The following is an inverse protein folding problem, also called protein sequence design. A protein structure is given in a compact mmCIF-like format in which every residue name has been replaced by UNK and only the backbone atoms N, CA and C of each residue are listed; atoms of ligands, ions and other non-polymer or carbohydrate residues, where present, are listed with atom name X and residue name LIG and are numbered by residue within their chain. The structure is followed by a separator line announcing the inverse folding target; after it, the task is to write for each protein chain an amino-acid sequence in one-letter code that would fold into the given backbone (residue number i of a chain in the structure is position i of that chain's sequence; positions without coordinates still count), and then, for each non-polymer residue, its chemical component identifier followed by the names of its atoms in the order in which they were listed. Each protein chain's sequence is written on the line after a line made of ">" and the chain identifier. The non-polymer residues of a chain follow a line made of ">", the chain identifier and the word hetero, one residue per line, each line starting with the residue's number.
data_IF_821783821099
#
_entry.id   IF_821783821099
#
_cell.length_a   1.000
_cell.length_b   1.000
_cell.length_c   1.000
_cell.angle_alpha   90.00
_cell.angle_beta   90.00
_cell.angle_gamma   90.00
#
_symmetry.space_group_name_H-M   'P 1'
#
loop_
_entity.id
_entity.type
_entity.pdbx_description
1 polymer ?
#
# COMPACT_ATOMS: atom_id res chain seq x y z
N UNK A 1 -27.88 11.26 14.85
CA UNK A 1 -26.86 10.79 14.18
C UNK A 1 -26.13 9.02 15.37
N UNK A 2 -26.62 8.21 14.73
CA UNK A 2 -25.62 7.39 15.97
C UNK A 2 -24.58 6.63 15.14
N UNK A 3 -23.10 7.48 15.78
CA UNK A 3 -21.92 7.05 14.86
C UNK A 3 -21.43 5.73 14.97
N UNK A 4 -22.05 4.92 15.83
CA UNK A 4 -21.94 2.91 15.64
C UNK A 4 -20.66 2.95 16.50
N UNK A 5 -20.44 1.53 16.46
CA UNK A 5 -19.17 1.07 17.65
C UNK A 5 -17.97 1.88 17.23
N UNK A 6 -17.85 2.15 15.74
CA UNK A 6 -16.62 2.37 15.31
C UNK A 6 -16.81 4.22 14.76
N UNK A 7 -17.37 4.81 15.50
CA UNK A 7 -17.61 6.12 14.54
C UNK A 7 -16.26 7.20 14.33
N UNK A 8 -16.11 7.79 13.91
CA UNK A 8 -15.08 9.12 13.82
C UNK A 8 -14.35 9.26 15.36
N UNK A 9 -14.57 9.64 16.18
CA UNK A 9 -13.95 9.58 17.43
C UNK A 9 -13.11 8.35 17.61
N UNK A 10 -13.95 7.15 18.21
CA UNK A 10 -13.29 5.94 17.27
C UNK A 10 -12.09 5.47 17.32
N UNK A 11 -12.43 5.96 15.93
CA UNK A 11 -11.84 5.54 14.99
C UNK A 11 -10.04 6.56 15.18
N UNK A 12 -10.24 7.77 15.06
CA UNK A 12 -9.39 8.91 15.63
C UNK A 12 -8.24 8.53 17.20
N UNK A 13 -8.79 7.94 17.91
CA UNK A 13 -8.58 7.34 19.11
C UNK A 13 -8.11 6.16 18.90
N UNK A 14 -8.11 5.00 18.50
CA UNK A 14 -7.98 4.01 17.54
C UNK A 14 -6.46 4.45 16.96
N UNK A 15 -6.52 5.19 16.15
CA UNK A 15 -5.43 5.48 15.16
C UNK A 15 -4.15 6.19 16.58
N UNK A 16 -4.43 6.79 16.99
CA UNK A 16 -3.51 7.73 17.72
C UNK A 16 -3.17 6.52 19.00
N UNK A 17 -3.87 5.35 19.36
CA UNK A 17 -3.01 3.76 19.99
C UNK A 17 -2.27 3.47 19.42
N UNK A 18 -2.53 3.45 17.95
CA UNK A 18 -1.41 2.43 17.19
C UNK A 18 -0.54 3.40 17.23
N UNK A 19 -0.76 4.82 16.47
CA UNK A 19 0.68 5.36 16.63
C UNK A 19 1.37 5.96 17.97
N UNK A 20 1.04 5.46 19.38
CA UNK A 20 1.38 5.79 20.34
C UNK A 20 2.36 3.93 20.35
N UNK A 21 1.88 3.19 20.35
CA UNK A 21 2.34 1.96 20.28
C UNK A 21 3.81 1.79 19.24
N UNK A 22 3.54 2.61 17.97
CA UNK A 22 4.49 2.68 16.89
C UNK A 22 5.36 3.25 17.85
N UNK A 23 5.49 4.30 18.72
CA UNK A 23 6.60 5.46 18.96
C UNK A 23 6.96 4.52 20.50
N UNK A 24 6.44 3.26 21.20
CA UNK A 24 6.96 3.22 22.07
C UNK A 24 7.89 2.20 21.59
N UNK A 25 7.37 1.61 20.19
CA UNK A 25 8.05 0.39 19.86
C UNK A 25 9.48 1.38 19.05
N UNK A 26 9.69 2.50 18.62
CA UNK A 26 10.89 3.41 18.39
C UNK A 26 11.93 3.32 19.38
N UNK A 27 11.18 3.70 20.61
CA UNK A 27 11.88 4.06 22.05
C UNK A 27 12.47 2.21 22.66
N UNK A 28 11.77 1.57 22.47
CA UNK A 28 12.45 -0.05 22.85
C UNK A 28 13.25 -0.73 21.82
N UNK A 29 13.37 -0.37 20.77
CA UNK A 29 14.56 -0.26 19.70
C UNK A 29 15.56 0.49 20.19
N UNK A 30 15.09 2.20 20.43
CA UNK A 30 16.32 2.96 20.59
C UNK A 30 17.13 2.51 21.85
N UNK A 31 16.55 1.86 22.66
CA UNK A 31 17.11 1.24 24.27
C UNK A 31 17.69 0.16 24.11
N UNK A 32 17.75 -0.57 22.88
CA UNK A 32 17.86 -2.08 22.60
C UNK A 32 17.29 -3.25 23.73
N UNK A 33 16.31 -3.03 23.72
CA UNK A 33 15.60 -3.39 25.25
C UNK A 33 14.85 -4.65 24.62
N UNK A 34 14.16 -4.42 23.26
CA UNK A 34 13.39 -5.30 22.90
C UNK A 34 13.33 -6.00 21.48
N UNK A 35 13.34 -7.72 21.97
CA UNK A 35 13.25 -8.65 20.69
C UNK A 35 13.18 -10.08 21.02
N UNK A 36 13.71 -10.09 22.69
CA UNK A 36 13.95 -12.10 22.80
C UNK A 36 15.19 -12.29 22.36
N UNK A 37 16.10 -11.13 22.85
CA UNK A 37 17.86 -11.84 22.29
C UNK A 37 17.47 -11.32 24.14
N UNK A 38 18.47 -12.68 24.35
CA UNK A 38 19.22 -12.59 25.95
C UNK A 38 19.56 -11.70 26.47
N UNK A 39 19.19 -11.12 27.55
CA UNK A 39 19.35 -9.62 28.55
C UNK A 39 21.60 -9.95 28.51
N UNK A 40 21.90 -8.25 27.91
CA UNK A 40 23.07 -7.92 27.51
C UNK A 40 23.72 -8.06 25.76
N UNK A 41 22.65 -8.40 25.29
CA UNK A 41 23.17 -8.07 23.95
C UNK A 41 23.03 -6.60 23.42
N UNK A 42 24.35 -6.33 23.05
CA UNK A 42 23.83 -4.46 22.13
C UNK A 42 23.40 -4.92 20.99
N UNK A 43 22.07 -4.43 20.40
CA UNK A 43 21.43 -4.50 19.53
C UNK A 43 21.60 -3.43 18.54
N UNK A 44 21.85 -3.54 17.34
CA UNK A 44 21.35 -2.22 16.56
C UNK A 44 20.19 -1.54 16.66
N UNK A 45 19.45 -1.50 17.76
CA UNK A 45 18.34 -1.27 17.66
C UNK A 45 18.22 0.37 17.42
N UNK A 46 19.09 0.92 17.42
CA UNK A 46 19.33 2.58 17.43
C UNK A 46 18.87 2.74 15.50
N UNK A 47 19.87 1.40 14.71
CA UNK A 47 19.75 1.91 13.53
C UNK A 47 17.79 1.91 13.08
N UNK A 48 17.35 1.00 13.63
CA UNK A 48 15.78 0.56 13.16
C UNK A 48 14.82 1.80 13.53
N UNK A 49 15.26 2.14 14.92
CA UNK A 49 14.33 3.24 15.70
C UNK A 49 14.58 5.01 14.73
N UNK A 50 16.07 5.31 14.34
CA UNK A 50 16.46 6.09 13.22
C UNK A 50 15.39 5.60 12.22
N UNK A 51 15.34 4.48 11.67
CA UNK A 51 14.62 4.62 10.44
C UNK A 51 13.18 4.71 10.50
N UNK A 52 12.60 4.01 11.01
CA UNK A 52 11.29 4.38 11.93
C UNK A 52 11.06 5.55 11.95
N UNK A 53 11.64 6.47 12.30
CA UNK A 53 11.22 7.79 12.64
C UNK A 53 11.42 8.62 11.46
N UNK A 54 12.62 8.29 10.49
CA UNK A 54 12.48 8.67 8.91
C UNK A 54 11.28 8.79 8.18
N UNK A 55 10.37 7.06 7.96
CA UNK A 55 9.27 6.96 7.93
C UNK A 55 7.74 8.09 8.28
N UNK A 56 8.17 8.42 9.45
CA UNK A 56 6.60 8.87 9.94
C UNK A 56 7.00 10.52 9.63
N UNK A 57 8.42 10.81 9.68
CA UNK A 57 8.58 12.43 9.56
C UNK A 57 8.39 12.48 7.96
N UNK A 58 8.76 11.33 6.80
CA UNK A 58 8.70 11.50 5.43
C UNK A 58 7.24 11.06 5.25
N UNK A 59 6.15 10.38 5.45
CA UNK A 59 4.45 10.35 5.89
C UNK A 59 3.75 11.80 6.13
N UNK A 60 4.33 12.73 7.08
CA UNK A 60 4.04 13.72 7.09
C UNK A 60 4.23 14.87 6.02
N UNK A 61 5.92 14.77 5.94
CA UNK A 61 6.20 15.91 4.85
C UNK A 61 5.51 15.64 3.67
N UNK A 62 5.32 14.68 2.92
CA UNK A 62 4.89 13.95 1.12
C UNK A 62 3.29 13.82 1.57
N UNK A 63 2.55 14.82 2.79
CA UNK A 63 1.16 14.94 2.80
C UNK A 63 0.63 13.09 2.54
N UNK A 64 1.07 12.34 3.45
CA UNK A 64 0.56 11.00 2.41
C UNK A 64 -0.26 10.72 3.83
N UNK A 65 -0.59 11.44 4.98
CA UNK A 65 -1.42 11.37 6.14
C UNK A 65 -2.67 10.58 6.18
N UNK A 66 -3.51 11.11 4.69
CA UNK A 66 -4.60 10.18 4.63
C UNK A 66 -4.64 8.72 4.10
N UNK A 67 -3.41 8.38 3.12
CA UNK A 67 -3.14 7.15 3.24
C UNK A 67 -2.65 6.36 4.73
N UNK A 68 -2.06 6.66 5.35
CA UNK A 68 -1.53 6.15 6.29
C UNK A 68 -2.64 5.56 7.54
N UNK A 69 -3.57 7.16 7.22
CA UNK A 69 -5.01 6.65 8.29
C UNK A 69 -5.92 5.36 7.48
N UNK A 70 -5.96 5.32 6.52
CA UNK A 70 -6.98 4.00 5.50
C UNK A 70 -5.76 2.62 6.42
N UNK A 71 -4.47 2.62 5.71
CA UNK A 71 -3.65 1.64 6.41
C UNK A 71 -3.63 1.26 7.70
N UNK A 72 -4.10 1.84 9.16
CA UNK A 72 -4.42 1.51 10.38
C UNK A 72 -5.89 1.53 10.22
N UNK A 73 -6.64 2.01 9.76
CA UNK A 73 -7.99 1.69 10.11
C UNK A 73 -8.83 0.54 9.32
N UNK A 74 -8.22 0.24 8.67
CA UNK A 74 -8.61 -1.65 7.87
C UNK A 74 -8.60 -2.38 8.40
N UNK A 75 -7.42 -3.40 9.44
CA UNK A 75 -7.20 -4.37 10.14
C UNK A 75 -8.17 -4.28 11.21
N UNK A 76 -8.02 -3.00 11.86
CA UNK A 76 -9.35 -2.46 12.91
C UNK A 76 -10.71 -2.67 12.47
N UNK A 77 -11.00 -1.98 11.50
CA UNK A 77 -12.35 -2.37 11.08
C UNK A 77 -12.90 -3.75 10.41
N UNK A 78 -11.73 -4.64 9.97
CA UNK A 78 -12.41 -5.59 9.75
C UNK A 78 -12.69 -6.63 11.07
N UNK A 79 -11.53 -6.84 11.77
CA UNK A 79 -11.85 -6.74 12.56
C UNK A 79 -13.05 -7.04 13.59
N UNK A 80 -13.25 -5.45 13.91
CA UNK A 80 -14.55 -4.86 14.75
C UNK A 80 -15.64 -5.61 13.70
N UNK A 81 -15.38 -5.41 12.19
CA UNK A 81 -16.55 -5.71 11.76
C UNK A 81 -17.29 -7.53 12.21
N UNK A 82 -16.17 -8.26 12.08
CA UNK A 82 -16.44 -9.89 12.72
C UNK A 82 -16.90 -9.89 14.34
N UNK A 83 -16.34 -8.67 15.13
CA UNK A 83 -16.54 -8.97 16.61
C UNK A 83 -17.13 -8.59 17.29
N UNK A 84 -17.49 -7.00 16.71
CA UNK A 84 -17.90 -5.87 16.97
C UNK A 84 -17.08 -4.92 18.26
N UNK A 85 -15.56 -5.26 18.07
CA UNK A 85 -14.54 -4.67 18.78
C UNK A 85 -13.51 -4.70 18.19
N UNK A 86 -12.99 -3.40 17.79
CA UNK A 86 -11.78 -3.53 16.70
C UNK A 86 -10.37 -3.41 17.08
N UNK A 87 -10.76 -3.07 19.12
CA UNK A 87 -8.95 -2.26 19.19
C UNK A 87 -7.75 -3.78 18.95
N UNK A 88 -8.42 -5.05 19.30
CA UNK A 88 -7.42 -5.99 19.34
C UNK A 88 -6.61 -6.28 18.36
N UNK A 89 -7.05 -5.79 16.94
CA UNK A 89 -6.44 -5.65 15.98
C UNK A 89 -5.30 -4.91 15.98
N UNK A 90 -5.07 -3.85 16.54
CA UNK A 90 -3.84 -2.86 16.93
C UNK A 90 -2.67 -3.75 16.37
N UNK A 91 -2.23 -4.71 17.18
CA UNK A 91 -1.06 -5.50 16.40
C UNK A 91 -0.61 -5.78 14.95
N UNK A 92 -1.83 -5.97 14.60
CA UNK A 92 -2.36 -6.48 12.65
C UNK A 92 -1.95 -4.45 12.11
N UNK A 93 -2.55 -3.75 12.64
CA UNK A 93 -1.89 -2.09 12.00
C UNK A 93 -0.95 -1.79 12.17
N UNK A 94 0.23 -2.21 13.63
CA UNK A 94 1.58 -1.76 13.49
C UNK A 94 2.00 -2.95 12.43
N UNK A 95 2.27 -4.27 12.04
CA UNK A 95 2.57 -4.83 11.13
C UNK A 95 2.41 -4.52 10.16
N UNK A 96 1.15 -3.82 9.77
CA UNK A 96 0.94 -3.25 8.29
C UNK A 96 2.40 -2.30 7.91
N UNK A 97 1.67 -1.29 9.15
CA UNK A 97 2.81 -0.19 9.06
C UNK A 97 4.43 -0.42 9.10
N UNK A 98 4.44 -1.43 9.68
CA UNK A 98 5.84 -1.78 9.30
C UNK A 98 7.02 -2.24 8.09
N UNK A 99 5.41 -3.28 7.46
CA UNK A 99 5.38 -3.26 5.70
C UNK A 99 5.72 -2.18 5.21
N UNK A 100 5.48 -1.11 5.44
CA UNK A 100 5.10 -0.21 4.63
C UNK A 100 5.88 1.15 4.99
N UNK A 101 6.90 0.86 5.91
CA UNK A 101 8.05 1.38 6.15
C UNK A 101 9.65 0.72 5.31
N UNK A 102 9.10 -0.39 5.22
CA UNK A 102 9.97 -1.23 4.69
C UNK A 102 9.94 -1.20 3.13
N UNK A 103 8.90 -1.28 2.64
CA UNK A 103 8.40 -1.59 1.34
C UNK A 103 8.75 0.10 0.78
N UNK A 104 8.54 0.72 1.07
CA UNK A 104 9.07 2.03 0.93
C UNK A 104 10.45 2.32 0.75
N UNK A 105 10.71 2.20 1.30
CA UNK A 105 12.35 2.03 1.34
C UNK A 105 12.97 2.07 0.42
N UNK A 106 12.67 0.46 0.18
CA UNK A 106 13.12 -0.54 -0.86
C UNK A 106 12.76 -0.15 -2.23
N UNK A 107 11.44 0.98 -2.90
CA UNK A 107 10.63 1.12 -3.83
C UNK A 107 11.67 2.22 -4.28
N UNK A 108 12.01 3.07 -3.28
CA UNK A 108 12.29 4.70 -2.96
C UNK A 108 14.10 4.26 -3.51
N UNK A 109 14.30 3.15 -3.22
CA UNK A 109 16.37 3.02 -3.70
C UNK A 109 16.36 2.76 -5.48
N UNK A 110 15.31 1.39 -5.71
CA UNK A 110 14.99 1.32 -6.87
C UNK A 110 14.36 1.92 -7.99
N UNK A 111 13.91 2.74 -7.51
CA UNK A 111 13.78 3.80 -8.07
C UNK A 111 14.68 5.07 -8.69
N UNK A 112 15.15 5.15 -7.44
CA UNK A 112 16.86 6.15 -7.50
C UNK A 112 17.81 5.27 -8.77
N UNK A 113 17.84 4.21 -8.68
CA UNK A 113 18.85 3.41 -9.44
C UNK A 113 18.53 3.54 -10.94
N UNK A 114 17.00 3.68 -10.91
CA UNK A 114 16.51 4.03 -12.35
C UNK A 114 16.70 5.43 -13.09
N UNK A 115 16.67 6.33 -12.06
CA UNK A 115 16.61 8.12 -12.58
C UNK A 115 18.23 8.10 -12.59
N UNK A 116 19.09 7.54 -11.85
CA UNK A 116 20.97 8.06 -12.27
C UNK A 116 21.68 6.83 -12.53
N UNK A 117 21.88 7.07 -14.25
CA UNK A 117 22.74 6.45 -15.03
C UNK A 117 23.98 6.20 -14.75
N UNK A 118 23.62 4.95 -13.86
CA UNK A 118 24.98 4.18 -13.22
C UNK A 118 26.29 4.67 -12.78
N UNK A 119 26.87 5.95 -12.40
CA UNK A 119 27.90 6.38 -12.74
C UNK A 119 28.12 6.87 -11.41
N UNK A 120 26.96 7.08 -10.29
CA UNK A 120 27.42 7.85 -8.85
C UNK A 120 27.13 6.79 -7.82
N UNK A 121 27.47 5.47 -8.40
CA UNK A 121 27.19 4.37 -7.19
C UNK A 121 28.60 4.52 -5.83
N UNK A 122 29.63 5.10 -6.01
CA UNK A 122 30.73 4.71 -5.20
C UNK A 122 31.10 5.42 -3.54
N UNK A 123 30.25 6.26 -3.21
CA UNK A 123 30.22 6.99 -2.16
C UNK A 123 28.69 6.82 -1.50
N UNK A 124 27.98 6.53 -1.70
CA UNK A 124 26.97 6.01 -0.85
C UNK A 124 26.42 4.72 -0.40
N UNK A 125 27.16 3.71 -1.18
CA UNK A 125 26.90 2.04 -1.03
C UNK A 125 26.88 1.12 0.87
N UNK A 126 27.95 2.22 1.78
CA UNK A 126 27.94 1.59 2.77
C UNK A 126 26.50 2.11 3.62
N UNK A 127 26.05 3.49 3.21
CA UNK A 127 24.79 3.69 3.89
C UNK A 127 23.54 2.97 3.21
N UNK A 128 23.52 3.10 1.86
CA UNK A 128 21.98 2.11 1.49
C UNK A 128 22.48 0.65 1.82
N UNK A 129 23.59 -0.02 2.47
CA UNK A 129 23.54 -1.50 3.20
C UNK A 129 22.89 -1.47 4.43
N UNK A 130 23.44 -0.44 5.15
CA UNK A 130 22.73 -0.26 6.54
C UNK A 130 21.26 -0.38 6.47
N UNK A 131 20.48 0.69 5.53
CA UNK A 131 19.21 0.70 5.28
C UNK A 131 18.59 -0.64 4.48
N UNK A 132 18.98 -1.08 3.84
CA UNK A 132 18.40 -2.23 3.55
C UNK A 132 18.65 -3.61 4.28
N UNK A 133 19.40 -3.88 5.51
CA UNK A 133 19.71 -4.62 6.18
C UNK A 133 18.34 -4.40 7.36
N UNK A 134 18.43 -2.80 7.81
CA UNK A 134 17.08 -1.96 8.36
C UNK A 134 15.71 -2.37 8.01
N UNK A 135 15.69 -2.24 6.54
CA UNK A 135 14.26 -2.14 5.97
C UNK A 135 14.24 -3.76 6.49
N UNK A 136 15.25 -4.61 6.05
CA UNK A 136 14.44 -6.54 6.17
C UNK A 136 14.36 -6.96 7.67
N UNK A 137 14.70 -6.40 8.18
CA UNK A 137 15.33 -6.56 9.97
C UNK A 137 13.25 -5.89 10.49
N UNK A 138 13.51 -4.48 9.73
CA UNK A 138 11.72 -3.81 10.48
C UNK A 138 10.54 -4.46 9.75
N UNK A 139 10.69 -5.38 8.07
CA UNK A 139 9.89 -5.20 7.65
C UNK A 139 9.11 -6.85 8.17
N UNK A 140 10.54 -7.57 7.77
CA UNK A 140 10.24 -9.09 7.88
C UNK A 140 10.73 -9.55 9.73
N UNK A 141 11.48 -8.91 10.24
CA UNK A 141 11.47 -9.69 11.36
C UNK A 141 10.67 -9.08 12.62
N UNK A 142 10.93 -7.69 13.08
CA UNK A 142 9.33 -7.02 13.93
C UNK A 142 8.58 -7.96 14.09
N UNK A 143 7.90 -8.18 12.69
CA UNK A 143 6.18 -8.70 12.70
C UNK A 143 6.34 -9.88 12.92
N UNK A 144 7.19 -10.60 13.09
CA UNK A 144 7.51 -12.20 13.54
C UNK A 144 7.01 -12.48 15.07
N UNK A 145 8.08 -11.33 15.55
CA UNK A 145 8.46 -10.91 17.15
C UNK A 145 7.26 -10.95 17.75
N UNK A 146 6.35 -9.30 17.25
CA UNK A 146 5.25 -8.96 17.61
C UNK A 146 4.09 -10.39 17.58
N UNK A 147 3.97 -10.82 16.50
CA UNK A 147 3.05 -11.95 16.61
C UNK A 147 3.55 -13.25 17.69
N UNK A 148 5.15 -13.68 17.40
CA UNK A 148 5.14 -14.47 18.87
C UNK A 148 5.00 -13.75 20.02
N UNK A 149 4.53 -12.47 20.72
CA UNK A 149 4.38 -12.14 21.77
C UNK A 149 2.96 -11.65 22.01
N UNK A 150 1.94 -12.23 20.72
CA UNK A 150 0.96 -12.03 21.20
C UNK A 150 -0.12 -13.12 22.19
N UNK A 151 -1.18 -12.36 22.95
CA UNK A 151 -1.92 -13.61 23.47
C UNK A 151 -3.00 -14.25 23.01
N UNK A 152 -2.44 -14.85 21.87
CA UNK A 152 -3.10 -15.89 20.93
C UNK A 152 -3.27 -17.14 20.98
N UNK A 153 -4.41 -17.84 20.62
CA UNK A 153 -3.53 -19.38 20.86
C UNK A 153 -2.70 -19.83 19.59
N UNK A 154 -2.29 -20.85 19.41
CA UNK A 154 -0.53 -21.02 18.31
C UNK A 154 -1.36 -21.46 16.88
N UNK A 155 -2.43 -21.83 17.08
CA UNK A 155 -3.01 -21.69 15.50
C UNK A 155 -3.34 -20.21 15.12
N UNK A 156 -3.89 -19.33 15.64
CA UNK A 156 -3.81 -18.22 15.49
C UNK A 156 -2.26 -17.51 14.95
N UNK A 157 -1.53 -17.11 15.78
CA UNK A 157 -0.32 -17.20 15.53
C UNK A 157 0.86 -17.78 14.26
N UNK A 158 0.30 -18.99 14.19
CA UNK A 158 0.72 -19.34 12.61
C UNK A 158 -0.03 -18.98 11.49
N UNK A 159 -0.86 -18.74 11.79
CA UNK A 159 -2.17 -18.22 10.64
C UNK A 159 -1.54 -16.51 10.20
N UNK A 160 -1.25 -15.85 11.18
CA UNK A 160 -0.83 -14.75 11.14
C UNK A 160 0.67 -14.58 10.47
N UNK A 161 1.20 -15.66 10.56
CA UNK A 161 2.62 -15.70 10.73
C UNK A 161 2.95 -16.20 8.76
N UNK A 162 1.84 -16.76 8.42
CA UNK A 162 1.91 -17.45 7.11
C UNK A 162 1.23 -16.24 6.12
N UNK A 163 0.13 -15.33 6.69
CA UNK A 163 -0.34 -13.87 6.03
C UNK A 163 0.76 -13.14 5.94
N UNK A 164 1.39 -12.74 6.56
CA UNK A 164 3.12 -11.96 6.20
C UNK A 164 3.48 -12.45 5.55
N UNK A 165 4.19 -13.74 5.60
CA UNK A 165 5.04 -14.52 4.57
C UNK A 165 4.50 -14.33 2.97
N UNK A 166 2.93 -14.66 2.84
CA UNK A 166 2.29 -14.69 1.79
C UNK A 166 2.64 -13.73 1.20
N UNK A 167 1.78 -12.20 2.25
CA UNK A 167 2.18 -10.96 1.58
C UNK A 167 3.14 -10.43 1.28
N UNK A 168 4.37 -10.64 1.67
CA UNK A 168 5.59 -10.41 1.60
C UNK A 168 5.81 -11.17 0.00
N UNK A 169 5.43 -12.52 -0.32
CA UNK A 169 6.14 -13.28 -1.44
C UNK A 169 5.87 -12.39 -2.56
N UNK A 170 3.80 -12.80 -2.40
CA UNK A 170 2.87 -11.99 -3.45
C UNK A 170 3.61 -10.24 -3.92
N UNK A 171 3.82 -9.73 -3.17
CA UNK A 171 4.18 -8.43 -3.49
C UNK A 171 5.83 -7.77 -3.56
N UNK A 172 7.04 -9.11 -3.40
CA UNK A 172 7.94 -8.69 -4.19
C UNK A 172 7.70 -9.63 -5.67
N UNK A 173 6.93 -10.19 -5.81
CA UNK A 173 6.68 -10.96 -6.59
C UNK A 173 5.78 -9.50 -8.37
N UNK A 174 5.27 -8.72 -7.54
CA UNK A 174 4.57 -8.03 -8.15
C UNK A 174 5.65 -6.87 -8.22
N UNK A 175 6.45 -6.10 -7.58
CA UNK A 175 7.79 -5.27 -7.34
C UNK A 175 8.44 -6.36 -8.82
N UNK A 176 9.09 -7.36 -8.83
CA UNK A 176 9.94 -7.84 -9.83
C UNK A 176 8.87 -7.73 -11.28
N UNK A 177 7.63 -8.04 -11.12
CA UNK A 177 7.22 -7.77 -12.49
C UNK A 177 7.10 -6.63 -12.96
N UNK A 178 6.65 -5.69 -12.33
CA UNK A 178 6.57 -4.11 -12.16
C UNK A 178 7.99 -3.17 -12.82
N UNK A 179 9.43 -4.18 -12.07
CA UNK A 179 10.68 -4.04 -12.53
C UNK A 179 11.41 -4.41 -14.40
N UNK A 180 10.38 -5.16 -14.55
CA UNK A 180 10.33 -5.89 -16.03
C UNK A 180 9.06 -5.74 -16.95
N UNK A 181 8.29 -5.46 -16.33
CA UNK A 181 7.13 -4.88 -17.48
C UNK A 181 7.55 -3.49 -18.45
N UNK A 182 7.20 -3.34 -19.70
CA UNK A 182 7.72 -2.47 -20.59
C UNK A 182 6.33 -1.75 -21.16
N UNK A 183 6.08 -1.06 -21.14
CA UNK A 183 4.99 0.14 -21.83
C UNK A 183 4.28 -0.95 -23.55
N UNK A 184 5.48 -1.08 -24.36
CA UNK A 184 5.06 -1.51 -25.38
C UNK A 184 4.21 -2.58 -25.69
N UNK A 185 4.80 -3.39 -24.20
CA UNK A 185 3.97 -4.95 -24.43
C UNK A 185 3.04 -5.11 -23.32
N UNK A 186 2.97 -4.49 -22.37
CA UNK A 186 2.08 -3.95 -21.25
C UNK A 186 0.51 -4.01 -21.64
N UNK A 187 -0.75 -4.77 -20.96
CA UNK A 187 -1.94 -4.50 -20.91
C UNK A 187 -2.79 -4.40 -20.00
N UNK A 188 -3.75 -3.47 -20.26
CA UNK A 188 -4.15 -3.20 -18.74
C UNK A 188 -4.42 -4.14 -18.04
N UNK A 189 -5.01 -5.65 -18.53
CA UNK A 189 -5.12 -6.65 -17.12
C UNK A 189 -3.50 -7.04 -17.21
N UNK A 190 -2.42 -6.43 -17.66
CA UNK A 190 -1.71 -6.92 -16.47
C UNK A 190 -0.83 -5.77 -16.15
N UNK A 191 -1.01 -4.87 -15.89
CA UNK A 191 -1.01 -3.75 -14.91
C UNK A 191 -1.67 -3.91 -14.05
N UNK A 192 -3.12 -4.22 -14.16
CA UNK A 192 -3.88 -4.72 -12.72
C UNK A 192 -3.35 -5.93 -12.60
N UNK A 193 -2.97 -6.77 -12.33
CA UNK A 193 -2.40 -7.79 -12.05
C UNK A 193 -1.39 -8.13 -11.34
N UNK A 194 -0.42 -6.28 -11.48
CA UNK A 194 0.92 -6.19 -11.15
C UNK A 194 0.40 -5.49 -9.74
N UNK A 195 -0.47 -4.68 -9.56
CA UNK A 195 -1.06 -4.03 -8.57
C UNK A 195 -2.22 -4.66 -7.85
N UNK A 196 -2.80 -5.91 -7.95
CA UNK A 196 -3.07 -6.93 -7.15
C UNK A 196 -1.91 -7.97 -6.37
N UNK A 197 -1.02 -7.76 -6.79
CA UNK A 197 0.48 -8.40 -6.53
C UNK A 197 0.83 -7.19 -5.50
N UNK A 198 1.45 -6.24 -6.20
CA UNK A 198 2.57 -4.87 -5.87
C UNK A 198 2.11 -4.62 -4.55
N UNK A 199 0.81 -4.08 -4.36
CA UNK A 199 0.16 -2.97 -3.30
C UNK A 199 -1.10 -3.66 -3.08
N UNK A 200 -2.02 -4.22 -3.93
CA UNK A 200 -3.15 -5.50 -3.22
C UNK A 200 -2.70 -6.43 -1.99
N UNK A 201 -1.51 -6.86 -2.35
CA UNK A 201 -1.41 -7.90 -1.37
C UNK A 201 -0.89 -7.88 0.11
N UNK A 202 0.04 -6.70 0.53
CA UNK A 202 0.05 -5.72 1.89
C UNK A 202 -1.58 -5.41 2.44
N UNK A 203 -2.35 -4.57 1.52
CA UNK A 203 -3.58 -4.41 2.32
C UNK A 203 -4.47 -5.96 2.74
N UNK A 204 -4.56 -6.84 1.23
CA UNK A 204 -4.82 -8.16 1.30
C UNK A 204 -4.56 -8.85 3.07
N UNK A 205 -2.95 -8.96 3.41
CA UNK A 205 -2.50 -9.29 3.98
C UNK A 205 -3.32 -9.19 5.69
N UNK A 206 -3.46 -7.51 5.43
CA UNK A 206 -3.56 -6.64 6.83
C UNK A 206 -5.11 -6.97 6.91
N UNK A 207 -5.86 -7.13 6.00
CA UNK A 207 -7.59 -7.57 5.80
C UNK A 207 -7.39 -8.89 6.42
N UNK A 208 -6.73 -10.14 5.99
CA UNK A 208 -6.67 -11.31 6.19
C UNK A 208 -6.52 -11.80 7.91
N UNK A 209 -5.19 -11.17 8.18
CA UNK A 209 -4.61 -11.02 9.64
C UNK A 209 -5.39 -10.67 10.27
N UNK A 210 -6.12 -9.58 10.23
CA UNK A 210 -7.24 -9.35 11.30
C UNK A 210 -8.62 -9.84 11.55
N UNK A 211 -8.65 -10.76 10.27
CA UNK A 211 -9.77 -11.64 10.00
C UNK A 211 -9.07 -12.87 10.68
N UNK A 212 -8.21 -13.35 10.63
CA UNK A 212 -7.63 -14.65 11.52
C UNK A 212 -7.39 -14.05 13.19
N UNK A 213 -6.68 -13.33 13.52
CA UNK A 213 -7.08 -12.77 14.61
C UNK A 213 -8.86 -12.98 15.34
N UNK A 214 -9.44 -12.35 14.72
CA UNK A 214 -11.13 -12.21 15.20
C UNK A 214 -11.30 -13.66 15.01
N UNK A 215 -10.79 -15.12 14.96
CA UNK A 215 -10.99 -16.62 14.91
C UNK A 215 -12.19 -16.92 14.11
N UNK A 216 -12.20 -16.19 13.04
CA UNK A 216 -13.18 -16.82 12.11
C UNK A 216 -12.38 -17.83 10.80
N UNK A 217 -13.25 -18.58 10.43
CA UNK A 217 -13.06 -19.59 9.69
C UNK A 217 -12.80 -19.40 7.83
N UNK A 218 -11.93 -19.48 7.54
CA UNK A 218 -10.84 -19.73 6.79
C UNK A 218 -11.82 -19.14 4.88
N UNK A 219 -12.97 -19.53 4.96
CA UNK A 219 -13.96 -18.90 3.51
C UNK A 219 -13.91 -17.63 3.83
N UNK A 220 -13.91 -17.07 5.52
CA UNK A 220 -14.72 -15.57 5.92
C UNK A 220 -12.76 -15.07 5.82
N UNK A 221 -11.80 -15.08 6.24
CA UNK A 221 -10.49 -14.79 5.99
C UNK A 221 -9.99 -14.34 4.42
N UNK A 222 -10.69 -15.67 3.54
CA UNK A 222 -10.32 -15.69 1.88
C UNK A 222 -11.27 -14.30 1.39
N UNK A 223 -12.19 -13.98 1.44
CA UNK A 223 -13.16 -13.20 1.81
C UNK A 223 -12.57 -11.89 2.06
N UNK A 224 -11.97 -11.48 3.11
CA UNK A 224 -11.44 -9.94 3.64
C UNK A 224 -10.00 -10.19 2.60
N UNK A 225 -9.46 -11.42 2.49
CA UNK A 225 -8.08 -11.11 1.66
C UNK A 225 -8.27 -10.40 0.41
N UNK A 226 -9.39 -11.13 -0.43
CA UNK A 226 -9.85 -10.03 -1.55
C UNK A 226 -10.65 -8.88 -2.00
N UNK A 227 -11.61 -8.59 -0.31
CA UNK A 227 -11.66 -7.19 0.03
C UNK A 227 -10.14 -6.31 -0.36
N UNK A 228 -9.35 -6.78 0.97
CA UNK A 228 -8.02 -5.98 1.12
C UNK A 228 -7.45 -6.11 -0.38
N UNK A 229 -7.03 -7.22 -1.08
CA UNK A 229 -6.61 -6.83 -2.70
C UNK A 229 -7.23 -6.29 -3.49
N UNK A 230 -8.09 -6.14 -3.37
CA UNK A 230 -9.58 -4.79 -3.74
C UNK A 230 -8.96 -3.33 -3.62
N UNK A 231 -9.61 -3.25 -2.76
CA UNK A 231 -8.77 -1.96 -1.87
C UNK A 231 -7.62 -1.19 -2.21
N UNK A 232 -6.31 -2.11 -2.35
CA UNK A 232 -5.05 -1.84 -2.66
C UNK A 232 -5.05 -1.49 -3.84
N UNK A 233 -5.70 -2.65 -4.84
CA UNK A 233 -5.78 -2.26 -6.30
C UNK A 233 -6.04 -0.91 -6.75
N UNK A 234 -7.46 -0.50 -5.90
CA UNK A 234 -8.07 1.38 -6.05
C UNK A 234 -6.63 1.92 -5.54
N UNK A 235 -5.92 1.63 -5.04
CA UNK A 235 -4.91 2.61 -3.47
C UNK A 235 -3.71 2.86 -4.58
N UNK A 236 -3.51 2.04 -5.70
CA UNK A 236 -2.56 2.02 -6.64
C UNK A 236 -2.92 3.12 -7.66
N UNK A 237 -4.50 2.66 -8.05
CA UNK A 237 -4.25 3.71 -8.90
C UNK A 237 -5.00 4.85 -8.73
N UNK A 238 -5.11 5.43 -7.18
CA UNK A 238 -5.22 6.82 -6.82
C UNK A 238 -3.99 7.14 -6.68
N UNK A 239 -2.45 6.54 -6.25
CA UNK A 239 -1.35 6.70 -6.31
C UNK A 239 -0.57 7.12 -7.61
N UNK A 240 -0.76 6.30 -8.53
CA UNK A 240 -0.58 7.05 -10.04
C UNK A 240 -0.85 8.80 -10.45
N UNK A 241 -2.69 8.89 -10.24
CA UNK A 241 -3.25 9.68 -10.16
C UNK A 241 -2.61 10.75 -9.38
N UNK A 242 -2.47 10.63 -8.23
CA UNK A 242 -1.35 11.95 -7.50
C UNK A 242 0.30 12.22 -7.67
N UNK A 243 0.70 11.51 -8.75
CA UNK A 243 2.12 11.23 -9.28
C UNK A 243 1.57 12.28 -10.40
N UNK A 244 0.86 11.80 -11.16
CA UNK A 244 0.49 12.85 -12.42
C UNK A 244 0.02 14.26 -11.53
N UNK A 245 -0.63 14.51 -10.81
CA UNK A 245 -1.51 15.57 -10.41
C UNK A 245 -0.20 16.81 -9.42
N UNK A 246 0.70 15.87 -9.22
CA UNK A 246 1.32 16.91 -8.11
C UNK A 246 2.41 17.25 -9.05
N UNK A 247 2.44 16.84 -10.44
CA UNK A 247 3.51 17.49 -11.53
C UNK A 247 4.93 16.91 -11.27
N UNK A 248 5.23 16.06 -9.93
CA UNK A 248 6.39 15.22 -10.04
C UNK A 248 7.11 13.81 -11.70
N UNK A 249 5.89 13.52 -11.60
CA UNK A 249 5.91 13.14 -13.07
C UNK A 249 6.96 11.86 -12.80
N UNK A 250 7.25 11.08 -11.37
CA UNK A 250 8.48 10.33 -11.17
C UNK A 250 7.88 9.12 -12.18
N UNK A 251 6.53 8.69 -12.24
CA UNK A 251 6.60 7.32 -12.72
C UNK A 251 6.97 7.57 -14.51
N UNK A 252 6.20 8.75 -15.42
CA UNK A 252 7.02 9.18 -16.69
C UNK A 252 8.69 9.01 -16.77
N UNK A 253 9.14 9.76 -15.56
CA UNK A 253 10.48 9.74 -15.70
C UNK A 253 11.34 8.13 -15.74
N UNK A 254 10.72 7.65 -14.54
CA UNK A 254 11.11 6.16 -14.59
C UNK A 254 10.78 5.38 -15.59
N UNK A 255 9.60 5.56 -16.48
CA UNK A 255 9.48 4.78 -17.92
C UNK A 255 8.15 3.62 -17.34
N UNK A 256 7.82 4.03 -16.11
CA UNK A 256 6.84 2.46 -15.34
C UNK A 256 5.30 2.73 -16.21
N UNK A 257 5.04 1.91 -16.53
CA UNK A 257 4.01 1.07 -17.16
C UNK A 257 2.46 1.25 -16.38
N UNK A 258 2.12 2.83 -16.07
CA UNK A 258 0.97 3.11 -15.34
C UNK A 258 -0.28 2.51 -15.91
N UNK A 259 -1.26 2.62 -15.37
CA UNK A 259 -2.41 1.70 -15.80
C UNK A 259 -3.41 2.70 -17.21
N UNK A 260 -3.50 4.14 -16.47
CA UNK A 260 -4.21 5.13 -17.17
C UNK A 260 -2.65 5.39 -18.43
N UNK A 261 -1.19 5.11 -18.37
CA UNK A 261 -0.71 5.42 -20.06
C UNK A 261 -0.96 3.68 -20.90
N UNK A 262 -0.98 2.71 -20.02
CA UNK A 262 -1.42 1.45 -20.73
C UNK A 262 -3.10 1.21 -21.43
N UNK A 263 -3.72 2.17 -20.58
CA UNK A 263 -5.46 2.51 -20.90
C UNK A 263 -5.26 3.37 -22.21
N UNK A 264 -4.30 4.45 -22.31
CA UNK A 264 -3.97 5.11 -23.36
C UNK A 264 -3.56 4.83 -24.82
N UNK A 265 -2.72 3.95 -24.50
CA UNK A 265 -1.94 2.85 -25.67
C UNK A 265 -3.18 2.04 -26.27
N UNK A 266 -3.61 1.17 -25.43
CA UNK A 266 -4.63 -0.02 -25.63
C UNK A 266 -5.54 0.90 -26.63
N UNK A 267 -6.39 2.52 -26.71
CA UNK A 267 -7.36 3.16 -27.21
C UNK A 267 -6.62 3.63 -28.73
N UNK A 268 -4.95 3.80 -28.33
CA UNK A 268 -4.78 4.88 -29.88
C UNK A 268 -4.91 3.96 -30.92
N UNK A 269 -4.96 4.52 -32.11
CA UNK A 269 -4.58 3.50 -33.21
C UNK A 269 -2.70 3.24 -33.58
N UNK A 270 -2.67 2.23 -34.34
CA UNK A 270 -1.50 1.92 -34.50
C UNK A 270 -0.42 2.81 -34.90
N UNK A 271 -0.33 4.17 -35.82
CA UNK A 271 0.23 5.26 -35.80
C UNK A 271 0.31 5.90 -34.47
N UNK A 272 -1.00 7.03 -33.99
CA UNK A 272 -0.70 7.05 -32.92
C UNK A 272 -0.27 6.54 -31.66
N UNK A 273 -0.29 5.03 -31.53
CA UNK A 273 0.58 4.24 -30.54
C UNK A 273 2.17 4.45 -30.94
N UNK A 274 2.43 4.18 -31.76
CA UNK A 274 3.82 4.64 -32.05
C UNK A 274 4.77 5.52 -31.68
N UNK A 275 3.46 7.20 -31.80
CA UNK A 275 3.89 8.53 -31.64
C UNK A 275 4.17 8.36 -29.48
N UNK A 276 3.14 8.13 -29.35
CA UNK A 276 2.77 7.73 -27.82
C UNK A 276 4.05 7.06 -27.04
N UNK A 277 4.49 6.10 -27.69
CA UNK A 277 5.55 5.07 -26.98
C UNK A 277 6.55 5.78 -27.27
N UNK A 278 7.01 6.76 -28.71
CA UNK A 278 7.74 7.57 -28.55
C UNK A 278 8.04 8.63 -27.50
N UNK A 279 7.13 9.59 -27.19
CA UNK A 279 6.86 10.35 -26.04
C UNK A 279 7.38 9.83 -25.05
N UNK A 280 6.71 8.48 -24.77
CA UNK A 280 7.25 7.77 -23.69
C UNK A 280 8.35 7.34 -23.13
N UNK A 281 9.03 6.87 -23.97
CA UNK A 281 10.16 7.09 -24.12
C UNK A 281 11.47 8.57 -24.09
N UNK A 282 10.86 9.31 -24.64
CA UNK A 282 11.63 10.70 -24.65
C UNK A 282 11.34 11.20 -23.17
N UNK A 283 10.18 10.96 -22.35
CA UNK A 283 9.05 11.26 -20.67
C UNK A 283 10.64 10.82 -20.21
N UNK A 284 11.64 10.43 -20.09
CA UNK A 284 12.50 9.76 -19.08
C UNK A 284 13.46 11.05 -18.93
N UNK A 285 13.86 11.79 -19.68
CA UNK A 285 14.83 13.18 -20.18
C UNK A 285 14.26 14.30 -20.70
N UNK A 286 12.94 14.35 -20.74
CA UNK A 286 12.54 15.48 -21.12
C UNK A 286 11.06 15.98 -20.24
N UNK A 287 11.18 17.28 -20.02
CA UNK A 287 10.06 17.77 -19.50
C UNK A 287 8.97 17.79 -20.83
N UNK A 288 9.17 18.67 -21.38
CA UNK A 288 8.22 18.85 -22.62
C UNK A 288 7.73 17.27 -23.12
N UNK A 289 8.20 16.44 -23.07
CA UNK A 289 8.15 15.11 -23.63
C UNK A 289 7.00 14.48 -22.39
N UNK A 290 7.46 15.02 -21.56
CA UNK A 290 6.05 14.75 -19.90
C UNK A 290 5.36 16.01 -20.38
N UNK A 291 5.11 16.81 -20.69
CA UNK A 291 3.86 17.83 -20.68
C UNK A 291 2.87 17.16 -21.76
N UNK A 292 3.60 16.35 -22.82
CA UNK A 292 2.66 16.38 -23.90
C UNK A 292 1.94 15.09 -23.33
N UNK A 293 2.52 13.77 -23.53
CA UNK A 293 2.51 12.68 -22.97
C UNK A 293 1.11 12.61 -21.79
N UNK A 294 1.36 13.53 -20.98
CA UNK A 294 0.37 14.00 -19.56
C UNK A 294 -0.57 14.62 -20.35
N UNK A 295 -0.97 15.50 -21.44
CA UNK A 295 -1.65 15.91 -21.87
C UNK A 295 -2.49 14.98 -22.43
N UNK A 296 -2.13 14.16 -23.40
CA UNK A 296 -2.70 13.20 -24.03
C UNK A 296 -3.38 11.84 -23.19
N UNK A 297 -2.57 11.71 -21.87
CA UNK A 297 -3.49 10.68 -21.01
C UNK A 297 -4.84 11.71 -20.03
N UNK A 298 -4.32 12.82 -20.02
CA UNK A 298 -5.90 13.53 -19.33
C UNK A 298 -6.95 14.07 -20.14
N UNK A 299 -6.67 13.79 -21.25
CA UNK A 299 -7.96 14.30 -22.45
C UNK A 299 -8.64 13.53 -22.24
N UNK A 300 -10.28 14.45 -22.34
CA UNK A 300 -11.46 14.14 -21.90
C UNK A 300 -12.14 12.80 -22.40
N UNK A 301 -11.91 12.55 -23.22
CA UNK A 301 -12.45 10.75 -23.63
C UNK A 301 -11.13 9.49 -23.41
N UNK A 302 -10.33 10.24 -23.36
CA UNK A 302 -9.06 8.90 -22.81
C UNK A 302 -9.92 9.30 -20.83
N UNK A 303 -10.06 9.82 -20.21
CA UNK A 303 -9.91 9.57 -19.15
C UNK A 303 -11.58 9.23 -18.67
N UNK A 304 -12.89 9.48 -19.54
CA UNK A 304 -13.90 8.75 -19.62
C UNK A 304 -13.98 7.82 -20.08
N UNK A 305 -12.82 6.67 -20.70
CA UNK A 305 -13.10 5.36 -21.00
C UNK A 305 -12.09 5.13 -19.81
N UNK A 306 -11.22 5.60 -19.42
CA UNK A 306 -10.43 5.23 -18.11
C UNK A 306 -11.61 4.86 -16.76
N UNK A 307 -12.19 5.76 -16.68
CA UNK A 307 -13.34 5.87 -15.52
C UNK A 307 -14.25 4.85 -15.99
N UNK A 308 -15.03 4.87 -17.27
CA UNK A 308 -15.75 3.50 -17.33
C UNK A 308 -14.89 1.90 -16.95
N UNK A 309 -13.75 2.22 -17.27
CA UNK A 309 -12.82 0.77 -16.79
C UNK A 309 -12.53 0.44 -15.32
N UNK A 310 -12.00 1.40 -14.70
CA UNK A 310 -12.32 1.34 -13.15
C UNK A 310 -13.93 1.29 -12.65
N UNK A 311 -14.69 1.71 -12.52
CA UNK A 311 -15.96 1.94 -12.10
C UNK A 311 -16.26 -0.11 -11.28
N UNK A 312 -16.07 -0.98 -12.73
CA UNK A 312 -16.42 -2.65 -12.21
C UNK A 312 -15.51 -2.91 -10.81
N UNK A 313 -14.32 -2.00 -10.53
CA UNK A 313 -13.09 -2.46 -9.60
C UNK A 313 -13.49 -1.89 -8.39
N UNK A 314 -14.54 -0.75 -8.49
CA UNK A 314 -15.14 -0.15 -7.11
C UNK A 314 -16.72 -1.41 -6.56
N UNK A 315 -17.19 -1.09 -7.66
CA UNK A 315 -18.49 -2.33 -6.99
C UNK A 315 -17.93 -3.55 -7.08
N UNK A 316 -16.78 -4.09 -7.70
CA UNK A 316 -16.33 -5.19 -6.69
C UNK A 316 -16.12 -5.25 -5.88
N UNK A 317 -15.27 -4.23 -4.88
CA UNK A 317 -15.04 -3.70 -3.41
C UNK A 317 -15.94 -3.44 -2.66
N UNK A 318 -17.29 -2.82 -3.01
CA UNK A 318 -18.47 -3.15 -2.28
C UNK A 318 -19.21 -4.43 -2.61
N UNK A 319 -19.45 -5.00 -3.31
CA UNK A 319 -19.66 -6.57 -3.32
C UNK A 319 -19.15 -7.16 -2.60
N UNK A 320 -18.30 -7.08 -2.30
CA UNK A 320 -17.30 -8.19 -1.52
C UNK A 320 -17.73 -7.93 -0.08
N UNK A 321 -17.82 -6.63 0.53
CA UNK A 321 -18.09 -6.17 1.77
C UNK A 321 -19.77 -6.43 2.07
N UNK A 322 -20.57 -6.52 1.08
CA UNK A 322 -21.58 -6.27 0.67
C UNK A 322 -21.85 -7.97 1.25
N UNK A 323 -21.13 -8.98 0.60
CA UNK A 323 -21.06 -10.69 0.78
C UNK A 323 -20.70 -11.11 2.23
N UNK A 324 -19.70 -9.93 2.81
CA UNK A 324 -19.13 -10.55 4.24
C UNK A 324 -19.60 -10.51 5.39
N UNK A 325 -20.66 -8.64 4.92
CA UNK A 325 -21.42 -8.76 5.78
C UNK A 325 -20.16 -7.93 7.38
N UNK A 326 -21.10 -8.18 8.96
CA UNK A 326 -20.76 -8.17 10.06
C UNK A 326 -21.21 -6.96 10.61
N UNK A 327 -20.56 -6.45 11.59
CA UNK A 327 -20.67 -5.18 12.53
C UNK A 327 -21.42 -3.91 11.49
N UNK A 328 -22.44 -2.98 11.67
CA UNK A 328 -23.15 -2.30 10.59
C UNK A 328 -22.47 -1.15 10.73
N UNK A 329 -21.62 -0.97 11.73
CA UNK A 329 -20.87 0.14 11.86
C UNK A 329 -19.54 0.09 11.11
N UNK A 330 -18.84 -1.32 11.93
CA UNK A 330 -17.62 -1.08 10.87
C UNK A 330 -17.95 -1.36 9.57
N UNK A 331 -18.76 -2.27 8.97
CA UNK A 331 -18.67 -2.10 7.96
C UNK A 331 -19.39 -1.23 6.80
N UNK A 332 -19.93 -0.10 7.29
CA UNK A 332 -20.27 1.25 6.80
C UNK A 332 -18.75 1.64 6.42
N UNK A 333 -18.09 1.82 7.62
CA UNK A 333 -16.84 2.61 7.64
C UNK A 333 -15.84 1.83 6.56
N UNK A 334 -16.18 0.30 6.15
CA UNK A 334 -15.69 0.23 5.11
C UNK A 334 -15.70 0.63 4.11
N UNK A 335 -17.12 0.39 3.14
CA UNK A 335 -17.40 1.43 2.15
C UNK A 335 -17.31 2.77 2.24
N UNK A 336 -17.12 3.05 3.14
CA UNK A 336 -16.39 4.45 3.36
C UNK A 336 -15.17 5.06 3.03
N UNK A 337 -14.30 3.79 3.23
CA UNK A 337 -12.82 3.85 2.33
C UNK A 337 -13.02 3.83 1.11
N UNK A 338 -13.53 2.75 0.47
CA UNK A 338 -13.83 2.49 -0.92
C UNK A 338 -14.42 3.59 -1.35
N UNK A 339 -14.83 4.52 -0.93
CA UNK A 339 -15.79 5.63 -1.60
C UNK A 339 -14.70 6.54 -1.33
N UNK A 340 -14.02 7.05 -0.20
CA UNK A 340 -13.58 8.05 -0.30
C UNK A 340 -11.75 7.70 -1.01
N UNK A 341 -11.50 6.34 -1.57
CA UNK A 341 -10.62 6.35 -2.20
C UNK A 341 -10.60 6.40 -3.76
N UNK A 342 -12.38 5.78 -4.08
CA UNK A 342 -12.06 6.37 -5.29
C UNK A 342 -12.78 7.34 -5.78
N UNK A 343 -13.13 8.49 -4.95
CA UNK A 343 -13.57 10.21 -4.70
C UNK A 343 -12.09 11.10 -4.95
N UNK A 344 -10.89 10.31 -4.96
CA UNK A 344 -9.70 10.29 -5.40
C UNK A 344 -9.24 10.62 -7.14
N UNK A 345 -10.12 9.70 -8.10
CA UNK A 345 -9.73 9.08 -9.21
C UNK A 345 -10.70 10.40 -9.98
N UNK A 346 -10.13 10.88 -11.13
CA UNK A 346 -10.17 12.12 -11.97
C UNK A 346 -11.74 12.45 -12.59
N UNK A 347 -12.68 11.53 -12.47
CA UNK A 347 -13.77 11.76 -13.02
C UNK A 347 -15.03 11.07 -11.80
N UNK A 348 -14.64 10.73 -10.32
CA UNK A 348 -15.00 10.69 -9.71
C UNK A 348 -15.75 11.98 -8.37
N UNK A 349 -14.88 12.53 -8.63
CA UNK A 349 -15.27 13.59 -7.93
C UNK A 349 -16.76 14.89 -8.72
N UNK A 350 -17.37 13.53 -9.25
CA UNK A 350 -18.77 14.03 -9.86
C UNK A 350 -20.05 13.14 -9.27
N UNK A 351 -20.04 12.69 -8.28
CA UNK A 351 -21.45 12.13 -7.63
C UNK A 351 -21.35 12.10 -5.97
N UNK A 352 -21.54 13.09 -5.72
CA UNK A 352 -21.75 13.25 -3.91
C UNK A 352 -22.81 14.08 -3.98
N UNK A 353 -24.15 13.98 -4.51
CA UNK A 353 -25.07 14.71 -3.83
C UNK A 353 -26.19 13.63 -2.91
#
# INVERSE_FOLDING_TARGET
>A
MDEGVFGRVAQERAIAEVEAEMARLCELLAEGLAMGLDEGREMVGGAMSEFLVEFFDLVRAKGSRPGVKGMITLPLLVHGAETGDPAPAAPVAVIHLLWWASARYLDDLTDAASAEGAASRTVEAPAAGKKILTALAVGGQLPGRIIAGLPAGAAVRAALADEVSRGWLDAVDGQLRDLTERPPVASPGSVLRGYERKTGAPYAMAAASAACLAGVGGRRVDGWRAYGRALGVLRQLVNDQRDLASGRHEDLANGTATYLLVHLLAALPAARRREALALHAAARRSASARAELTAWMLDDEIIESYAASVAPLVERAHGLLDGLGGDPGCVRELHRLVDETAGHLPRFRLAVA
#
